data_IF_874716448233
#
_entry.id   IF_874716448233
#
_cell.length_a   1.000
_cell.length_b   1.000
_cell.length_c   1.000
_cell.angle_alpha   90.00
_cell.angle_beta   90.00
_cell.angle_gamma   90.00
#
_symmetry.space_group_name_H-M   'P 1'
#
loop_
_entity.id
_entity.type
_entity.pdbx_description
1 polymer ?
#
# COMPACT_ATOMS: atom_id res chain seq x y z
N UNK A 1 4.83 -8.66 3.13
CA UNK A 1 4.41 -10.10 2.42
C UNK A 1 2.23 -9.81 3.17
N UNK A 2 2.25 -8.69 3.61
CA UNK A 2 0.60 -8.55 4.06
C UNK A 2 0.07 -7.54 3.00
N UNK A 3 0.63 -6.92 2.19
CA UNK A 3 0.19 -6.85 0.92
C UNK A 3 -0.35 -7.65 -0.23
N UNK A 4 0.11 -8.87 -0.05
CA UNK A 4 -0.33 -10.31 -0.89
C UNK A 4 -2.18 -10.57 -0.33
N UNK A 5 -2.25 -10.63 1.09
CA UNK A 5 -3.80 -11.06 0.86
C UNK A 5 -4.63 -10.20 1.68
N UNK A 6 -5.40 -9.89 1.03
CA UNK A 6 -6.68 -8.95 1.34
C UNK A 6 -6.85 -8.85 2.86
N UNK A 7 -7.33 -10.25 3.69
CA UNK A 7 -7.74 -10.36 4.47
C UNK A 7 -7.28 -9.47 5.68
N UNK A 8 -5.79 -9.56 5.64
CA UNK A 8 -5.31 -8.67 6.43
C UNK A 8 -5.73 -7.53 6.38
N UNK A 9 -5.69 -6.12 5.56
CA UNK A 9 -6.38 -5.18 5.47
C UNK A 9 -8.12 -5.18 5.60
N UNK A 10 -8.72 -5.95 5.10
CA UNK A 10 -9.92 -6.46 5.42
C UNK A 10 -10.59 -6.57 6.65
N UNK A 11 -9.66 -7.12 7.81
CA UNK A 11 -10.23 -7.17 9.01
C UNK A 11 -9.87 -6.02 9.40
N UNK A 12 -9.18 -5.22 9.31
CA UNK A 12 -8.73 -4.19 10.17
C UNK A 12 -9.75 -3.01 9.61
N UNK A 13 -10.03 -3.13 8.28
CA UNK A 13 -10.84 -1.95 7.91
C UNK A 13 -12.13 -2.12 8.26
N UNK A 14 -12.97 -3.80 8.67
CA UNK A 14 -14.13 -3.60 9.32
C UNK A 14 -14.26 -3.53 10.89
N UNK A 15 -13.28 -2.90 11.02
CA UNK A 15 -13.12 -2.53 12.73
C UNK A 15 -13.21 -1.32 13.13
N UNK A 16 -13.28 -0.65 11.41
CA UNK A 16 -13.63 0.99 11.67
C UNK A 16 -11.82 1.90 11.25
N UNK A 17 -10.69 1.08 11.11
CA UNK A 17 -9.52 1.65 10.89
C UNK A 17 -9.68 2.33 9.59
N UNK A 18 -8.90 3.52 9.38
CA UNK A 18 -8.67 4.28 8.58
C UNK A 18 -7.36 4.65 7.56
N UNK A 19 -6.49 4.02 8.27
CA UNK A 19 -5.40 3.85 7.38
C UNK A 19 -4.70 2.21 8.39
N UNK A 20 -3.96 1.96 7.04
CA UNK A 20 -3.23 0.57 7.40
C UNK A 20 -1.97 0.99 7.05
N UNK A 21 -0.81 0.56 8.08
CA UNK A 21 0.62 0.60 7.91
C UNK A 21 1.24 -0.85 7.61
N UNK A 22 1.56 -0.99 6.73
CA UNK A 22 1.61 -2.08 5.94
C UNK A 22 3.64 -2.37 6.05
N UNK A 23 4.47 -2.82 7.21
CA UNK A 23 6.12 -2.83 7.30
C UNK A 23 6.06 -4.43 5.96
N UNK A 24 7.09 -4.06 4.65
CA UNK A 24 7.85 -5.28 4.04
C UNK A 24 9.21 -4.99 4.22
N UNK A 25 9.83 -6.13 3.45
CA UNK A 25 11.14 -5.91 2.91
C UNK A 25 11.02 -6.86 1.56
N UNK A 26 11.22 -6.03 0.04
CA UNK A 26 11.06 -6.25 -0.97
C UNK A 26 12.64 -5.63 -1.73
N UNK A 27 13.12 -6.77 -2.53
CA UNK A 27 14.44 -6.34 -3.30
C UNK A 27 15.36 -7.19 -2.46
N UNK A 28 16.89 -6.26 -3.22
CA UNK A 28 17.72 -7.05 -2.68
C UNK A 28 18.61 -5.25 -3.11
N UNK A 29 19.97 -5.83 -2.09
CA UNK A 29 20.70 -4.73 -2.80
C UNK A 29 22.09 -5.74 -3.56
N UNK A 30 22.00 -7.13 -4.12
CA UNK A 30 22.99 -7.18 -4.98
C UNK A 30 23.03 -7.68 -5.93
N UNK A 31 21.10 -7.63 -6.67
CA UNK A 31 20.74 -7.70 -7.55
C UNK A 31 19.11 -7.45 -8.01
N UNK A 32 18.79 -7.19 -8.90
CA UNK A 32 17.44 -6.60 -8.88
C UNK A 32 17.11 -5.74 -10.55
N UNK A 33 16.15 -5.07 -10.67
CA UNK A 33 15.42 -4.22 -11.27
C UNK A 33 15.43 -2.77 -10.68
N UNK A 34 16.12 -1.61 -11.34
CA UNK A 34 15.92 -0.29 -10.66
C UNK A 34 14.79 0.44 -11.03
N UNK A 35 13.71 0.28 -10.20
CA UNK A 35 12.52 1.10 -10.31
C UNK A 35 12.93 2.32 -10.46
N UNK A 36 11.84 2.99 -11.03
CA UNK A 36 12.08 4.65 -11.47
C UNK A 36 10.54 5.08 -11.76
N UNK A 37 9.71 4.57 -11.49
CA UNK A 37 7.91 5.20 -12.36
C UNK A 37 7.26 4.35 -11.30
N UNK A 38 6.55 4.77 -9.90
CA UNK A 38 5.37 4.40 -9.27
C UNK A 38 4.25 3.63 -10.13
N UNK A 39 4.06 2.36 -10.19
CA UNK A 39 3.38 1.77 -10.41
C UNK A 39 3.38 1.72 -12.28
N UNK A 40 4.28 1.51 -12.30
CA UNK A 40 4.75 1.27 -13.40
C UNK A 40 4.37 -0.34 -14.60
N UNK A 41 4.49 -0.49 -15.47
CA UNK A 41 3.59 -1.72 -16.44
C UNK A 41 4.76 -2.74 -16.10
N UNK A 42 5.70 -2.19 -16.33
CA UNK A 42 6.91 -2.90 -16.15
C UNK A 42 7.70 -3.56 -15.01
N UNK A 43 6.82 -2.89 -13.84
CA UNK A 43 7.45 -2.93 -12.51
C UNK A 43 6.78 -4.51 -12.15
N UNK A 44 7.30 -5.00 -10.99
CA UNK A 44 6.32 -5.91 -10.23
C UNK A 44 5.28 -5.92 -9.87
N UNK A 45 4.03 -6.53 -9.29
CA UNK A 45 2.41 -6.45 -9.02
C UNK A 45 2.38 -5.79 -7.88
N UNK A 46 3.73 -5.40 -6.70
CA UNK A 46 3.27 -5.43 -5.40
C UNK A 46 2.77 -3.45 -5.24
N UNK A 47 2.70 -2.51 -6.05
CA UNK A 47 2.61 -1.28 -6.14
C UNK A 47 0.59 -1.39 -6.23
N UNK A 48 0.74 -2.37 -7.37
CA UNK A 48 -0.70 -2.60 -7.58
C UNK A 48 -1.46 -3.54 -6.80
N UNK A 49 -1.01 -4.09 -6.19
CA UNK A 49 -1.52 -5.45 -4.75
C UNK A 49 -2.06 -3.69 -4.12
N UNK A 50 -1.18 -3.17 -3.46
CA UNK A 50 -0.92 -1.98 -2.39
C UNK A 50 -2.41 -0.71 -2.63
N UNK A 51 -2.14 -0.76 -3.60
CA UNK A 51 -3.46 -0.03 -4.63
C UNK A 51 -5.11 -0.71 -4.56
N UNK A 52 -5.11 -1.87 -4.28
CA UNK A 52 -6.28 -2.83 -4.49
C UNK A 52 -6.69 -2.81 -3.10
N UNK A 53 -5.40 -2.95 -2.00
CA UNK A 53 -5.41 -2.96 -0.66
C UNK A 53 -6.21 -1.81 -0.12
N UNK A 54 -5.90 -0.39 -0.38
CA UNK A 54 -6.51 0.74 -0.28
C UNK A 54 -7.87 1.07 -0.75
N UNK A 55 -8.09 0.62 -1.92
CA UNK A 55 -9.68 0.74 -3.22
C UNK A 55 -10.34 -0.16 -2.57
N UNK A 56 -9.97 -1.26 -2.50
CA UNK A 56 -11.35 -2.58 -2.24
C UNK A 56 -11.93 -2.47 -0.74
N UNK A 57 -11.13 -1.83 0.47
CA UNK A 57 -11.21 -1.38 1.67
C UNK A 57 -12.40 -0.02 1.51
N UNK A 58 -11.84 1.11 0.53
CA UNK A 58 -11.93 2.42 0.95
C UNK A 58 -11.42 3.01 2.17
N UNK A 59 -10.21 2.76 2.50
CA UNK A 59 -9.10 3.95 3.55
C UNK A 59 -7.20 3.87 3.29
N UNK A 60 -7.05 4.91 3.59
CA UNK A 60 -5.52 4.22 3.08
C UNK A 60 -4.64 3.63 3.56
N UNK A 61 -3.90 3.01 2.67
CA UNK A 61 -2.54 2.21 3.07
C UNK A 61 -1.14 2.87 2.57
N UNK A 62 -0.89 2.76 3.92
CA UNK A 62 0.61 3.35 4.21
C UNK A 62 1.86 1.97 4.01
N UNK A 63 2.49 1.79 3.05
CA UNK A 63 3.41 0.96 2.64
C UNK A 63 4.68 1.65 2.99
N UNK A 64 5.31 0.75 4.19
CA UNK A 64 6.80 1.17 4.34
C UNK A 64 7.78 0.13 3.85
N UNK A 65 8.95 0.48 3.28
CA UNK A 65 9.73 -0.58 2.72
C UNK A 65 11.33 0.16 3.26
N UNK A 66 12.20 -0.32 3.13
CA UNK A 66 13.50 -0.47 3.40
C UNK A 66 13.97 -0.07 1.98
N UNK A 67 15.17 0.71 1.96
CA UNK A 67 15.54 1.68 0.81
C UNK A 67 16.90 1.00 0.48
N UNK A 68 16.16 -0.25 -0.44
CA UNK A 68 17.17 -1.62 -0.82
C UNK A 68 17.36 -0.69 -2.78
N UNK A 69 18.78 -0.95 -2.71
CA UNK A 69 19.36 -0.60 -4.35
C UNK A 69 18.42 -1.22 -5.47
N UNK A 70 17.85 -2.46 -5.19
CA UNK A 70 16.82 -2.88 -6.05
C UNK A 70 15.37 -2.99 -5.24
N UNK A 71 15.33 -2.66 -4.81
CA UNK A 71 13.88 -2.26 -4.22
C UNK A 71 12.64 -2.74 -5.45
N UNK A 72 11.70 -3.53 -4.88
CA UNK A 72 10.79 -3.61 -5.70
C UNK A 72 9.50 -2.94 -5.75
N UNK A 73 9.49 -2.12 -4.34
CA UNK A 73 8.42 -1.33 -4.53
C UNK A 73 8.84 0.14 -3.59
N UNK A 74 8.16 1.02 -3.62
CA UNK A 74 8.55 1.99 -3.01
C UNK A 74 7.94 1.84 -1.46
N UNK A 75 8.50 3.01 -0.23
CA UNK A 75 7.68 3.17 0.65
C UNK A 75 6.65 4.48 -0.26
N UNK A 76 5.60 4.10 0.20
CA UNK A 76 4.37 5.49 0.13
C UNK A 76 2.85 5.22 0.74
N UNK A 77 2.24 6.07 0.19
CA UNK A 77 0.90 6.36 1.04
C UNK A 77 -0.22 6.50 -0.43
N UNK A 78 -1.20 6.00 0.12
CA UNK A 78 -1.83 5.21 -1.27
C UNK A 78 -3.61 6.15 -0.52
N UNK A 79 -4.11 6.87 -1.63
CA UNK A 79 -5.45 7.21 -0.65
C UNK A 79 -6.80 6.27 -0.85
N UNK A 80 -7.87 6.17 0.08
CA UNK A 80 -9.14 5.37 -0.35
C UNK A 80 -9.44 5.71 -2.16
N UNK A 81 -9.00 6.43 -2.62
CA UNK A 81 -9.68 6.50 -3.81
C UNK A 81 -8.74 5.52 -4.72
N UNK A 82 -7.24 4.66 -4.47
CA UNK A 82 -5.94 3.66 -4.81
C UNK A 82 -5.03 4.84 -5.27
N UNK A 83 -5.49 6.01 -4.87
CA UNK A 83 -4.12 7.09 -5.98
C UNK A 83 -3.01 6.80 -4.92
N UNK A 84 -1.74 6.96 -5.72
CA UNK A 84 -0.59 7.27 -5.04
C UNK A 84 -0.30 8.65 -4.99
N UNK A 85 -0.63 8.98 -3.08
CA UNK A 85 -0.59 10.56 -3.12
C UNK A 85 0.73 10.66 -3.17
N UNK A 86 1.80 9.77 -2.36
CA UNK A 86 3.13 10.75 -2.18
C UNK A 86 3.87 9.43 -2.36
N UNK A 87 5.14 8.93 -2.57
CA UNK A 87 6.29 8.01 -2.50
C UNK A 87 7.63 8.49 -2.37
N UNK A 88 8.77 8.05 -1.14
CA UNK A 88 10.08 8.06 -1.76
C UNK A 88 10.54 7.43 -2.11
N UNK A 89 11.48 8.50 -3.12
CA UNK A 89 12.74 7.67 -4.42
C UNK A 89 13.01 6.69 -4.06
N UNK A 90 13.25 5.78 -5.18
CA UNK A 90 13.72 4.46 -4.74
C UNK A 90 15.33 4.27 -4.21
N UNK A 91 15.43 3.35 -3.49
CA UNK A 91 16.72 3.49 -2.68
C UNK A 91 17.11 4.27 -2.06
N UNK A 92 16.37 5.45 -1.61
CA UNK A 92 16.65 6.59 -0.78
C UNK A 92 16.20 6.13 0.77
N UNK A 93 16.98 6.59 1.71
CA UNK A 93 16.66 6.84 3.02
C UNK A 93 15.59 8.07 3.13
N UNK A 94 14.93 7.92 3.96
CA UNK A 94 13.78 8.92 4.46
C UNK A 94 12.55 8.79 4.81
N UNK A 95 11.62 10.11 5.33
CA UNK A 95 10.49 9.65 6.25
C UNK A 95 9.47 10.41 5.19
N UNK A 96 8.73 9.67 4.85
CA UNK A 96 7.22 10.01 4.37
C UNK A 96 6.47 10.82 5.10
N UNK A 97 6.23 12.34 5.10
CA UNK A 97 5.39 13.11 6.39
C UNK A 97 3.86 13.48 5.15
N UNK A 98 2.57 12.76 5.09
CA UNK A 98 1.79 13.80 4.30
C UNK A 98 0.46 13.65 5.47
N UNK A 99 -0.59 14.99 5.13
CA UNK A 99 -1.81 14.92 5.81
C UNK A 99 -2.44 13.70 5.04
N UNK A 100 -3.59 13.32 6.35
CA UNK A 100 -4.66 12.66 6.06
C UNK A 100 -6.05 13.02 5.87
N UNK A 101 -6.70 12.82 4.92
CA UNK A 101 -8.47 13.59 4.72
C UNK A 101 -9.04 12.45 5.57
N UNK A 102 -8.93 11.92 6.97
CA UNK A 102 -10.07 10.59 7.37
C UNK A 102 -11.01 10.80 6.68
N UNK A 103 -12.20 11.40 6.45
CA UNK A 103 -13.67 11.45 6.29
C UNK A 103 -13.15 11.06 4.84
N UNK A 104 -12.16 10.76 4.00
CA UNK A 104 -12.43 10.08 2.60
C UNK A 104 -12.29 8.64 3.06
N UNK A 105 -11.49 8.47 3.94
CA UNK A 105 -11.56 6.66 4.21
C UNK A 105 -13.06 6.18 4.85
N UNK A 106 -14.18 6.59 4.41
CA UNK A 106 -15.20 5.46 4.31
C UNK A 106 -15.38 4.71 4.89
N UNK A 107 -14.38 4.24 4.46
CA UNK A 107 -14.59 2.47 5.07
C UNK A 107 -15.84 1.41 4.19
N UNK A 108 -16.29 1.95 2.96
CA UNK A 108 -17.46 1.77 2.16
C UNK A 108 -17.76 0.21 1.70
N UNK A 109 -16.94 -0.14 1.35
CA UNK A 109 -16.24 -1.48 0.51
C UNK A 109 -16.14 -2.55 1.79
N UNK A 110 -15.35 -2.26 2.55
CA UNK A 110 -15.39 -3.19 3.60
C UNK A 110 -16.51 -3.61 4.59
N UNK A 111 -17.32 -2.52 4.62
CA UNK A 111 -19.02 -2.52 5.41
C UNK A 111 -19.77 -3.55 4.98
N UNK A 112 -19.12 -3.71 3.35
CA UNK A 112 -20.07 -4.40 2.77
C UNK A 112 -19.66 -6.25 2.70
N UNK A 113 -18.61 -6.20 3.24
CA UNK A 113 -18.08 -7.64 3.00
C UNK A 113 -19.50 -7.99 4.32
N UNK A 114 -19.57 -9.52 3.56
CA UNK A 114 -20.55 -10.65 4.23
C UNK A 114 -20.27 -11.88 4.59
N UNK A 115 -19.24 -12.09 5.98
CA UNK A 115 -18.57 -13.55 5.80
C UNK A 115 -19.27 -14.60 6.00
N UNK A 116 -20.76 -14.39 5.96
CA UNK A 116 -21.53 -15.69 6.09
C UNK A 116 -22.07 -15.76 4.64
N UNK A 117 -21.80 -15.68 3.50
CA UNK A 117 -21.81 -16.25 2.04
C UNK A 117 -20.58 -16.64 1.28
N UNK A 118 -19.03 -16.38 2.10
CA UNK A 118 -17.77 -17.51 1.93
C UNK A 118 -17.33 -18.27 2.70
#
# INVERSE_FOLDING_TARGET
EGWRYPETVRWAAMRGAKVVFQLHHTGSNTSGVQLKTWGSMDAPYYEKAMMLRALENTIYFASVNYALRYQESATCLITPAGKCQAFLPYGEEGVLVQPLDVDAATGLLAARYAPERY
#
